data_IF_965793950292
#
_entry.id   IF_965793950292
#
_cell.length_a   1.000
_cell.length_b   1.000
_cell.length_c   1.000
_cell.angle_alpha   90.00
_cell.angle_beta   90.00
_cell.angle_gamma   90.00
#
_symmetry.space_group_name_H-M   'P 1'
#
loop_
_entity.id
_entity.type
_entity.pdbx_description
1 polymer ?
#
# COMPACT_ATOMS: atom_id res chain seq x y z
N UNK A 1 3.02 -31.96 -21.51
CA UNK A 1 1.86 -32.34 -21.75
C UNK A 1 1.30 -30.92 -22.38
N UNK A 2 0.58 -30.74 -23.91
CA UNK A 2 0.34 -29.64 -24.64
C UNK A 2 -1.11 -28.98 -24.07
N UNK A 3 -0.97 -27.97 -23.18
CA UNK A 3 -2.66 -27.38 -22.90
C UNK A 3 -3.36 -27.18 -24.19
N UNK A 4 -4.69 -27.78 -24.30
CA UNK A 4 -5.15 -27.59 -25.84
C UNK A 4 -5.44 -26.30 -25.40
N UNK A 5 -5.82 -25.30 -27.02
CA UNK A 5 -5.83 -24.21 -26.56
C UNK A 5 -7.32 -24.05 -26.45
N UNK A 6 -7.79 -22.73 -25.48
CA UNK A 6 -9.20 -22.89 -25.01
C UNK A 6 -9.92 -21.88 -26.67
N UNK A 7 -10.82 -22.62 -26.73
CA UNK A 7 -11.64 -22.67 -27.71
C UNK A 7 -12.95 -21.79 -26.71
N UNK A 8 -13.20 -20.08 -27.58
CA UNK A 8 -14.36 -19.26 -27.27
C UNK A 8 -15.38 -19.48 -27.57
N UNK A 9 -15.75 -20.12 -28.70
CA UNK A 9 -16.79 -20.30 -29.71
C UNK A 9 -18.28 -20.11 -29.01
N UNK A 10 -18.72 -19.16 -29.24
CA UNK A 10 -19.86 -19.43 -28.37
C UNK A 10 -20.28 -19.26 -26.57
N UNK A 11 -18.98 -18.80 -26.13
CA UNK A 11 -18.75 -18.68 -24.86
C UNK A 11 -18.36 -17.41 -24.47
N UNK A 12 -18.46 -16.48 -23.47
CA UNK A 12 -18.25 -15.45 -22.97
C UNK A 12 -16.66 -15.93 -22.83
N UNK A 13 -16.06 -14.65 -23.14
CA UNK A 13 -14.43 -14.16 -22.83
C UNK A 13 -14.28 -13.13 -21.89
N UNK A 14 -13.21 -13.74 -20.62
CA UNK A 14 -12.77 -13.09 -19.08
C UNK A 14 -11.34 -13.11 -19.35
N UNK A 15 -11.07 -11.32 -19.55
CA UNK A 15 -9.45 -11.67 -19.72
C UNK A 15 -9.18 -10.48 -18.18
N UNK A 16 -8.04 -10.94 -17.53
CA UNK A 16 -7.72 -10.85 -16.36
C UNK A 16 -6.16 -10.50 -16.94
N UNK A 17 -5.49 -9.73 -15.64
CA UNK A 17 -4.21 -9.38 -15.92
C UNK A 17 -3.05 -10.31 -15.14
N UNK A 18 -3.14 -11.66 -14.99
CA UNK A 18 -2.52 -12.44 -14.64
C UNK A 18 -2.83 -13.95 -14.17
N UNK A 19 -2.28 -14.95 -14.98
CA UNK A 19 -2.07 -16.52 -14.79
C UNK A 19 -3.29 -17.19 -13.51
N UNK A 20 -2.67 -16.23 -12.59
CA UNK A 20 -3.45 -17.28 -10.85
C UNK A 20 -4.34 -16.42 -10.87
N UNK A 21 -4.82 -15.02 -10.98
CA UNK A 21 -6.08 -14.75 -11.25
C UNK A 21 -7.40 -15.57 -12.56
N UNK A 22 -6.33 -15.98 -13.07
CA UNK A 22 -7.19 -16.55 -14.21
C UNK A 22 -7.39 -18.11 -13.65
N UNK A 23 -7.00 -18.92 -13.17
CA UNK A 23 -7.05 -19.84 -12.39
C UNK A 23 -7.95 -20.00 -11.59
N UNK A 24 -8.17 -18.96 -10.35
CA UNK A 24 -8.71 -18.99 -9.55
C UNK A 24 -10.34 -18.30 -9.53
N UNK A 25 -10.32 -17.51 -10.76
CA UNK A 25 -11.85 -17.17 -11.26
C UNK A 25 -12.53 -18.39 -12.33
N UNK A 26 -11.61 -18.84 -12.84
CA UNK A 26 -11.65 -20.44 -13.42
C UNK A 26 -12.40 -21.47 -12.63
N UNK A 27 -12.13 -21.64 -11.51
CA UNK A 27 -12.58 -22.34 -10.18
C UNK A 27 -14.21 -21.46 -10.15
N UNK A 28 -14.57 -20.64 -10.71
CA UNK A 28 -15.57 -19.79 -10.18
C UNK A 28 -17.02 -20.08 -11.26
N UNK A 29 -16.30 -19.79 -12.38
CA UNK A 29 -17.41 -19.49 -13.45
C UNK A 29 -17.20 -20.99 -14.59
N UNK A 30 -18.31 -20.67 -14.84
CA UNK A 30 -18.72 -22.37 -15.51
C UNK A 30 -18.05 -22.61 -16.97
N UNK A 31 -18.75 -23.59 -17.57
CA UNK A 31 -18.07 -23.84 -18.95
C UNK A 31 -18.39 -23.03 -19.67
N UNK A 32 -19.60 -22.12 -19.44
CA UNK A 32 -19.68 -21.27 -20.92
C UNK A 32 -18.90 -20.19 -20.57
N UNK A 33 -17.83 -20.05 -19.81
CA UNK A 33 -16.62 -18.99 -19.98
C UNK A 33 -15.59 -19.13 -20.41
N UNK A 34 -14.92 -18.85 -21.24
CA UNK A 34 -13.18 -18.82 -21.14
C UNK A 34 -12.40 -17.92 -20.54
N UNK A 35 -11.39 -18.06 -19.38
CA UNK A 35 -10.68 -17.28 -18.80
C UNK A 35 -9.52 -17.68 -19.40
N UNK A 36 -8.57 -15.91 -19.76
CA UNK A 36 -7.06 -16.07 -19.98
C UNK A 36 -6.84 -14.74 -19.54
N UNK A 37 -5.38 -14.74 -19.68
CA UNK A 37 -4.37 -13.83 -19.03
C UNK A 37 -4.00 -13.05 -20.03
N UNK A 38 -3.97 -11.14 -19.82
CA UNK A 38 -2.81 -10.40 -20.69
C UNK A 38 -1.58 -10.38 -20.34
N UNK A 39 -1.33 -11.08 -19.01
CA UNK A 39 0.11 -11.22 -18.44
C UNK A 39 0.46 -9.65 -18.43
N UNK A 40 -0.28 -8.69 -18.00
CA UNK A 40 -0.07 -6.88 -17.61
C UNK A 40 -0.42 -6.55 -18.94
N UNK A 41 0.41 -5.46 -19.18
CA UNK A 41 0.43 -4.10 -19.84
C UNK A 41 0.37 -5.21 -21.70
N UNK A 42 -0.37 -5.03 -22.30
CA UNK A 42 -0.20 -5.51 -23.84
C UNK A 42 -0.08 -4.36 -24.65
N UNK A 43 0.61 -2.57 -24.31
CA UNK A 43 0.88 -1.68 -25.05
C UNK A 43 1.71 -0.92 -24.22
N UNK A 44 2.83 0.01 -24.81
CA UNK A 44 3.31 0.71 -23.85
C UNK A 44 4.39 1.53 -24.67
N UNK A 45 4.57 2.75 -24.25
CA UNK A 45 5.46 3.62 -24.85
C UNK A 45 7.13 3.00 -25.19
N UNK A 46 7.39 3.31 -26.65
CA UNK A 46 8.69 2.84 -27.33
C UNK A 46 9.29 3.36 -26.18
N UNK A 47 10.57 2.14 -25.46
CA UNK A 47 11.61 1.93 -24.76
C UNK A 47 13.52 2.48 -25.48
N UNK A 48 12.96 2.53 -26.93
CA UNK A 48 14.29 2.57 -27.45
C UNK A 48 14.29 3.04 -29.09
N UNK A 49 15.08 3.63 -29.96
CA UNK A 49 14.81 4.04 -30.95
C UNK A 49 14.48 3.20 -31.94
N UNK A 50 14.74 1.65 -31.73
CA UNK A 50 14.55 0.56 -32.27
C UNK A 50 13.23 0.07 -32.31
N UNK A 51 11.95 0.28 -31.74
CA UNK A 51 10.72 0.25 -31.10
C UNK A 51 9.57 1.67 -31.73
N UNK A 52 10.44 2.71 -32.08
CA UNK A 52 9.76 3.67 -32.54
C UNK A 52 9.51 3.46 -34.09
N UNK A 53 8.21 3.84 -34.36
CA UNK A 53 7.36 3.08 -35.79
C UNK A 53 7.97 4.31 -36.76
N UNK A 54 8.28 4.05 -37.92
CA UNK A 54 8.91 4.50 -39.21
C UNK A 54 8.34 5.67 -39.57
N UNK A 55 7.04 6.06 -39.15
CA UNK A 55 6.37 7.14 -39.59
C UNK A 55 6.50 8.47 -38.38
N UNK A 56 6.82 7.79 -36.94
CA UNK A 56 7.50 9.11 -36.48
C UNK A 56 8.83 9.26 -36.18
N UNK A 57 10.38 7.90 -36.89
CA UNK A 57 11.20 8.12 -36.54
C UNK A 57 12.46 9.52 -37.01
N UNK A 58 11.12 10.47 -37.86
CA UNK A 58 12.25 12.00 -38.45
C UNK A 58 11.78 13.02 -37.00
N UNK A 59 10.43 12.42 -36.38
CA UNK A 59 10.45 13.47 -35.75
C UNK A 59 10.99 14.07 -34.33
N UNK A 60 11.37 15.31 -34.19
CA UNK A 60 12.25 15.65 -32.74
C UNK A 60 12.08 15.18 -31.60
N UNK A 61 10.35 14.62 -31.10
CA UNK A 61 10.12 14.08 -29.95
C UNK A 61 10.01 12.65 -30.06
N UNK A 62 10.37 11.91 -31.22
CA UNK A 62 10.00 10.37 -31.62
C UNK A 62 11.13 9.82 -30.30
N UNK A 63 12.30 10.58 -29.51
CA UNK A 63 12.78 9.35 -28.39
C UNK A 63 11.89 9.82 -27.33
N UNK A 64 11.38 10.64 -27.20
CA UNK A 64 10.29 10.46 -25.63
C UNK A 64 9.60 9.69 -26.23
N UNK A 65 8.80 8.96 -27.22
CA UNK A 65 7.34 8.37 -27.25
C UNK A 65 6.32 9.47 -27.34
N UNK A 66 6.37 10.33 -27.12
CA UNK A 66 5.57 11.47 -26.76
C UNK A 66 5.16 12.49 -27.38
N UNK A 67 4.18 12.61 -28.33
CA UNK A 67 4.36 14.09 -29.34
C UNK A 67 3.71 15.31 -28.44
N UNK A 68 4.54 16.23 -28.04
CA UNK A 68 5.33 16.88 -27.38
C UNK A 68 4.38 18.34 -27.57
N UNK A 69 4.19 17.93 -29.23
CA UNK A 69 3.83 19.16 -30.45
C UNK A 69 2.06 19.13 -30.73
N UNK A 70 1.75 18.21 -30.01
CA UNK A 70 0.37 17.77 -30.48
C UNK A 70 -0.29 17.27 -29.14
N UNK A 71 -0.83 17.67 -27.74
CA UNK A 71 -1.30 17.70 -26.96
C UNK A 71 -1.08 16.29 -26.15
N UNK A 72 0.31 15.94 -26.18
CA UNK A 72 1.22 15.13 -25.36
C UNK A 72 1.06 13.71 -25.60
N UNK A 73 0.27 13.75 -27.27
CA UNK A 73 -0.19 11.59 -27.57
C UNK A 73 0.97 10.92 -27.37
N UNK A 74 0.63 10.08 -26.82
CA UNK A 74 1.42 8.93 -26.77
C UNK A 74 1.65 7.90 -27.97
N UNK A 75 2.63 7.73 -28.26
CA UNK A 75 3.18 6.86 -29.17
C UNK A 75 2.67 5.19 -28.32
N UNK A 76 2.08 4.41 -28.47
CA UNK A 76 1.35 3.41 -28.09
C UNK A 76 1.99 2.18 -29.03
N UNK A 77 2.86 1.25 -28.65
CA UNK A 77 3.51 -0.07 -29.47
C UNK A 77 3.05 -1.61 -28.75
N UNK A 78 2.80 -2.41 -29.62
CA UNK A 78 3.23 -3.57 -28.69
C UNK A 78 4.88 -4.21 -28.56
N UNK A 79 5.01 -4.43 -27.41
CA UNK A 79 6.12 -4.69 -26.91
C UNK A 79 6.64 -6.05 -27.57
N UNK A 80 7.78 -6.47 -27.37
CA UNK A 80 7.82 -7.60 -28.68
C UNK A 80 7.52 -9.07 -28.00
N UNK A 81 7.91 -8.88 -26.46
CA UNK A 81 7.61 -10.21 -25.57
C UNK A 81 6.14 -10.23 -25.50
N UNK A 82 5.55 -9.53 -26.09
CA UNK A 82 3.92 -9.32 -25.73
C UNK A 82 2.98 -10.06 -27.04
N UNK A 83 3.58 -10.09 -28.24
CA UNK A 83 3.33 -10.35 -29.70
C UNK A 83 2.62 -11.64 -29.95
N UNK A 84 2.90 -12.73 -29.26
CA UNK A 84 2.32 -14.21 -29.09
C UNK A 84 1.17 -14.16 -28.26
N UNK A 85 0.82 -13.43 -26.93
CA UNK A 85 -0.71 -13.41 -25.98
C UNK A 85 -1.10 -12.64 -26.71
N UNK A 86 -0.81 -11.24 -27.65
CA UNK A 86 -2.15 -9.97 -28.54
C UNK A 86 -2.49 -11.41 -29.53
N UNK A 87 -1.86 -12.29 -30.02
CA UNK A 87 -2.28 -12.77 -31.03
C UNK A 87 -3.69 -13.81 -30.49
N UNK A 88 -2.85 -14.75 -29.34
CA UNK A 88 -3.72 -15.28 -28.71
C UNK A 88 -4.83 -14.53 -28.68
N UNK A 89 -5.10 -13.95 -27.76
CA UNK A 89 -5.95 -12.90 -27.42
C UNK A 89 -7.71 -12.59 -28.91
N UNK A 90 -6.61 -12.27 -29.08
CA UNK A 90 -7.34 -11.61 -30.63
C UNK A 90 -7.99 -13.13 -31.29
N UNK A 91 -7.44 -14.41 -31.25
CA UNK A 91 -7.86 -15.35 -31.66
C UNK A 91 -9.49 -15.56 -30.72
N UNK A 92 -9.16 -15.46 -29.43
CA UNK A 92 -10.15 -16.09 -28.66
C UNK A 92 -11.60 -14.72 -28.70
N UNK A 93 -10.94 -13.61 -29.01
CA UNK A 93 -11.81 -12.81 -29.08
C UNK A 93 -13.30 -12.82 -30.56
N UNK A 94 -12.32 -13.51 -30.91
CA UNK A 94 -13.18 -13.52 -32.69
C UNK A 94 -14.23 -14.73 -32.88
N UNK A 95 -14.35 -15.51 -31.70
CA UNK A 95 -14.86 -16.49 -31.68
C UNK A 95 -15.97 -16.33 -30.45
N UNK A 96 -16.00 -15.42 -29.47
CA UNK A 96 -16.51 -15.49 -27.78
C UNK A 96 -17.67 -14.66 -28.42
N UNK A 97 -18.37 -14.86 -27.76
CA UNK A 97 -19.98 -14.33 -27.82
C UNK A 97 -20.08 -12.60 -26.88
N UNK A 98 -19.39 -12.65 -25.98
CA UNK A 98 -18.93 -11.21 -25.59
C UNK A 98 -17.63 -10.79 -24.56
N UNK A 99 -17.03 -10.14 -24.30
CA UNK A 99 -16.34 -10.07 -23.73
C UNK A 99 -16.20 -9.28 -22.49
N UNK A 100 -15.62 -9.50 -21.03
CA UNK A 100 -15.52 -9.42 -19.69
C UNK A 100 -14.41 -8.56 -19.81
N UNK A 101 -13.85 -7.51 -19.23
CA UNK A 101 -12.42 -7.32 -18.56
C UNK A 101 -12.18 -7.11 -17.19
N UNK A 102 -11.60 -8.21 -16.99
CA UNK A 102 -11.66 -8.39 -15.31
C UNK A 102 -10.74 -8.11 -14.23
N UNK A 103 -9.54 -7.14 -14.84
CA UNK A 103 -8.70 -6.21 -14.50
C UNK A 103 -8.52 -5.92 -13.01
N UNK A 104 -7.42 -5.20 -12.14
CA UNK A 104 -7.97 -5.18 -11.20
C UNK A 104 -8.59 -3.66 -10.86
N UNK A 105 -9.01 -3.28 -9.85
CA UNK A 105 -9.62 -2.01 -9.55
C UNK A 105 -9.10 -0.82 -9.82
N UNK A 106 -7.90 -0.42 -9.52
CA UNK A 106 -7.14 0.52 -9.73
C UNK A 106 -7.16 1.04 -11.33
N UNK A 107 -6.20 2.28 -11.01
CA UNK A 107 -6.06 3.03 -12.96
C UNK A 107 -5.24 2.67 -13.60
N UNK A 108 -4.39 1.40 -12.84
CA UNK A 108 -3.56 0.49 -13.92
C UNK A 108 -4.51 -0.87 -14.63
N UNK A 109 -5.36 -1.06 -14.05
CA UNK A 109 -6.38 -2.85 -14.25
C UNK A 109 -7.26 -1.43 -15.80
N UNK A 110 -7.58 -0.39 -14.96
CA UNK A 110 -8.52 0.18 -15.80
C UNK A 110 -7.59 0.78 -17.24
N UNK A 111 -6.16 1.35 -17.22
CA UNK A 111 -5.77 1.06 -18.36
C UNK A 111 -5.34 -0.34 -19.50
N UNK A 112 -4.70 -1.68 -18.48
CA UNK A 112 -4.89 -2.39 -19.54
C UNK A 112 -6.33 -2.52 -20.01
N UNK A 113 -7.51 -2.24 -19.65
CA UNK A 113 -8.81 -2.90 -19.87
C UNK A 113 -9.05 -1.84 -21.50
N UNK A 114 -8.20 -0.48 -21.48
CA UNK A 114 -8.47 0.35 -22.08
C UNK A 114 -7.97 -0.05 -23.36
N UNK A 115 -6.54 -0.72 -23.22
CA UNK A 115 -5.44 -1.28 -24.04
C UNK A 115 -5.68 -2.38 -25.02
N UNK A 116 -6.56 -2.97 -23.72
CA UNK A 116 -7.24 -4.58 -24.32
C UNK A 116 -8.14 -3.96 -25.77
N UNK A 117 -8.79 -3.12 -25.16
CA UNK A 117 -10.31 -2.72 -25.94
C UNK A 117 -9.47 -2.58 -27.09
N UNK A 118 -8.68 -1.62 -27.21
CA UNK A 118 -8.39 -0.37 -28.47
C UNK A 118 -7.24 -1.75 -29.26
N UNK A 119 -6.95 -2.31 -28.65
CA UNK A 119 -5.82 -3.15 -29.62
C UNK A 119 -6.89 -4.54 -30.00
N UNK A 120 -7.37 -5.25 -29.31
CA UNK A 120 -8.36 -6.13 -29.53
C UNK A 120 -9.08 -5.91 -30.83
N UNK A 121 -9.80 -4.75 -30.86
CA UNK A 121 -11.17 -4.11 -31.23
C UNK A 121 -12.06 -5.07 -31.95
N UNK A 122 -12.91 -5.63 -30.67
CA UNK A 122 -13.91 -6.66 -30.53
C UNK A 122 -15.12 -6.40 -31.31
N UNK A 123 -15.69 -7.22 -32.05
CA UNK A 123 -16.73 -6.72 -32.69
C UNK A 123 -18.23 -7.26 -31.77
N UNK A 124 -18.10 -7.80 -30.51
CA UNK A 124 -19.01 -8.06 -29.61
C UNK A 124 -18.93 -7.10 -28.39
N UNK A 125 -20.01 -7.35 -27.62
CA UNK A 125 -20.09 -6.64 -26.75
C UNK A 125 -18.72 -6.42 -25.59
N UNK A 126 -18.69 -5.49 -24.83
CA UNK A 126 -17.59 -5.33 -24.23
C UNK A 126 -17.92 -4.85 -23.09
N UNK A 127 -18.10 -5.35 -21.89
CA UNK A 127 -17.88 -4.78 -20.21
C UNK A 127 -16.74 -4.87 -19.26
N UNK A 128 -16.95 -4.17 -18.46
CA UNK A 128 -16.25 -4.10 -17.47
C UNK A 128 -16.27 -4.56 -15.84
N UNK A 129 -15.56 -5.40 -15.54
CA UNK A 129 -16.03 -6.47 -14.06
C UNK A 129 -14.94 -5.81 -13.24
N UNK A 130 -16.10 -5.40 -11.86
CA UNK A 130 -15.02 -4.38 -11.10
C UNK A 130 -15.17 -5.02 -9.66
N UNK A 131 -14.11 -5.64 -8.72
CA UNK A 131 -14.56 -6.23 -8.09
C UNK A 131 -13.44 -6.62 -6.86
N UNK A 132 -13.67 -6.20 -5.82
CA UNK A 132 -12.07 -5.64 -4.43
C UNK A 132 -12.03 -7.38 -3.87
N UNK A 133 -12.45 -8.24 -4.18
CA UNK A 133 -11.93 -9.77 -3.80
C UNK A 133 -12.09 -10.49 -4.61
N UNK A 134 -11.82 -11.58 -4.60
CA UNK A 134 -11.85 -12.80 -5.87
C UNK A 134 -12.42 -13.92 -4.97
N UNK A 135 -14.02 -13.94 -4.48
CA UNK A 135 -14.56 -15.17 -4.26
C UNK A 135 -15.44 -15.00 -4.98
N UNK A 136 -16.45 -16.69 -5.06
CA UNK A 136 -17.10 -16.90 -6.28
C UNK A 136 -18.63 -15.61 -5.95
N UNK A 137 -19.05 -15.11 -5.03
CA UNK A 137 -19.89 -14.29 -4.54
C UNK A 137 -19.84 -13.04 -5.35
N UNK A 138 -18.64 -12.56 -4.84
CA UNK A 138 -18.04 -11.27 -5.53
C UNK A 138 -17.76 -10.90 -7.15
N UNK A 139 -17.49 -12.25 -7.79
CA UNK A 139 -17.61 -12.46 -9.50
C UNK A 139 -18.78 -12.94 -9.94
N UNK A 140 -19.71 -13.13 -8.80
CA UNK A 140 -21.41 -13.02 -9.64
C UNK A 140 -21.83 -11.73 -9.32
N UNK A 141 -21.62 -11.11 -8.72
CA UNK A 141 -22.12 -9.95 -8.54
C UNK A 141 -21.57 -8.92 -9.52
N UNK A 142 -20.50 -9.11 -9.69
CA UNK A 142 -19.61 -8.39 -10.91
C UNK A 142 -20.23 -8.57 -12.13
N UNK A 143 -20.73 -9.76 -12.22
CA UNK A 143 -21.18 -10.09 -13.98
C UNK A 143 -22.50 -9.96 -14.11
N UNK A 144 -22.93 -9.67 -12.68
CA UNK A 144 -24.60 -9.30 -13.06
C UNK A 144 -24.47 -7.65 -12.75
N UNK A 145 -24.34 -7.09 -12.18
CA UNK A 145 -23.60 -5.44 -12.77
C UNK A 145 -21.93 -5.13 -13.42
N UNK A 146 -21.84 -5.19 -14.43
CA UNK A 146 -20.92 -5.06 -15.57
C UNK A 146 -20.89 -3.36 -15.34
N UNK A 147 -19.91 -2.72 -15.71
CA UNK A 147 -19.78 -1.35 -16.10
C UNK A 147 -19.11 -0.54 -17.35
N UNK A 148 -19.13 0.02 -17.49
CA UNK A 148 -18.10 0.43 -18.58
C UNK A 148 -16.83 1.02 -18.49
N UNK A 149 -15.79 1.07 -19.10
CA UNK A 149 -14.25 1.12 -19.21
C UNK A 149 -14.31 3.02 -18.40
N UNK A 150 -13.86 2.97 -17.31
CA UNK A 150 -14.06 4.43 -16.40
C UNK A 150 -12.51 5.21 -17.41
N UNK A 151 -13.05 6.43 -18.22
CA UNK A 151 -12.46 6.75 -19.15
C UNK A 151 -11.35 8.42 -18.72
N UNK A 152 -11.51 8.84 -17.24
CA UNK A 152 -10.67 9.90 -16.49
C UNK A 152 -10.12 8.79 -15.64
N UNK A 153 -10.37 7.40 -15.22
CA UNK A 153 -9.14 6.60 -14.35
C UNK A 153 -7.91 6.37 -16.01
N UNK A 154 -8.20 6.23 -16.68
CA UNK A 154 -7.63 6.33 -18.03
C UNK A 154 -6.68 6.91 -18.06
N UNK A 155 -7.33 8.23 -18.64
CA UNK A 155 -6.51 9.32 -18.39
C UNK A 155 -5.78 9.54 -17.58
N UNK A 156 -5.78 9.49 -16.07
CA UNK A 156 -5.01 9.58 -14.69
C UNK A 156 -4.35 8.75 -14.90
N UNK A 157 -4.04 7.29 -15.33
CA UNK A 157 -2.37 6.54 -15.74
C UNK A 157 -2.03 6.99 -16.70
N UNK A 158 -2.75 7.42 -17.92
CA UNK A 158 -2.03 7.95 -19.12
C UNK A 158 -1.49 9.41 -18.89
N UNK A 159 -1.71 10.33 -17.93
CA UNK A 159 -0.82 11.10 -17.79
C UNK A 159 0.28 10.82 -17.16
N UNK A 160 0.17 10.40 -16.12
CA UNK A 160 1.33 9.78 -14.93
C UNK A 160 2.11 8.89 -16.07
N UNK A 161 1.65 8.10 -16.70
CA UNK A 161 2.78 7.20 -17.58
C UNK A 161 3.62 8.55 -18.52
N UNK A 162 2.97 9.19 -19.06
CA UNK A 162 3.76 10.76 -19.82
C UNK A 162 4.24 11.44 -19.01
N UNK A 163 3.88 11.54 -17.92
CA UNK A 163 4.75 12.67 -16.81
C UNK A 163 6.35 11.66 -16.20
N UNK A 164 6.73 10.19 -16.13
CA UNK A 164 6.97 9.56 -16.04
C UNK A 164 8.16 9.72 -17.05
N UNK A 165 7.69 9.14 -18.30
CA UNK A 165 8.10 9.93 -19.43
C UNK A 165 9.29 10.67 -19.39
N UNK A 166 8.61 11.64 -19.81
CA UNK A 166 9.22 13.14 -19.94
C UNK A 166 10.20 13.64 -18.73
N UNK A 167 9.90 13.62 -17.73
CA UNK A 167 10.94 13.63 -16.15
C UNK A 167 11.70 12.86 -16.10
N UNK A 168 11.66 11.78 -16.90
CA UNK A 168 12.61 10.49 -16.76
C UNK A 168 13.75 11.13 -18.41
N UNK A 169 13.50 11.38 -18.95
CA UNK A 169 13.71 11.13 -20.73
C UNK A 169 14.34 12.84 -20.40
N UNK A 170 14.03 13.72 -19.64
CA UNK A 170 14.92 15.17 -19.75
C UNK A 170 15.78 15.21 -18.45
N UNK A 171 15.59 14.95 -17.63
CA UNK A 171 16.11 15.25 -16.10
C UNK A 171 17.45 14.45 -16.25
N UNK A 172 17.36 12.87 -16.41
CA UNK A 172 18.18 11.63 -16.30
C UNK A 172 19.84 12.26 -16.81
N UNK A 173 19.32 12.76 -18.98
CA UNK A 173 20.30 13.19 -19.50
C UNK A 173 21.30 14.49 -18.39
N UNK A 174 20.37 15.37 -17.82
CA UNK A 174 21.06 16.39 -17.08
C UNK A 174 21.82 15.75 -16.13
N UNK A 175 21.57 15.35 -15.08
CA UNK A 175 22.32 14.51 -13.97
C UNK A 175 23.43 14.03 -14.87
N UNK A 176 23.69 13.48 -15.99
CA UNK A 176 24.56 12.73 -16.22
C UNK A 176 25.72 13.54 -16.48
N UNK A 177 25.02 14.58 -17.27
CA UNK A 177 26.48 15.66 -17.68
C UNK A 177 26.81 16.30 -16.71
N UNK A 178 25.69 17.03 -15.23
CA UNK A 178 25.68 17.76 -14.14
C UNK A 178 26.98 16.97 -13.14
N UNK A 179 26.93 15.89 -12.85
CA UNK A 179 26.76 15.04 -11.96
C UNK A 179 27.55 14.04 -11.96
N UNK A 180 26.95 12.72 -12.49
CA UNK A 180 27.58 11.35 -12.91
C UNK A 180 26.58 10.52 -14.41
N UNK A 181 27.07 9.80 -14.79
CA UNK A 181 26.56 9.46 -15.63
C UNK A 181 25.89 7.72 -15.08
N UNK A 182 24.98 7.15 -16.16
CA UNK A 182 23.99 6.25 -14.83
C UNK A 182 23.33 6.57 -13.92
N UNK A 183 22.98 7.87 -13.62
CA UNK A 183 21.69 8.50 -12.44
C UNK A 183 20.61 8.34 -13.30
N UNK A 184 19.23 8.15 -12.90
CA UNK A 184 18.11 8.38 -12.83
C UNK A 184 17.54 9.52 -12.04
N UNK A 185 17.01 10.64 -13.22
CA UNK A 185 15.71 11.16 -12.56
C UNK A 185 14.32 10.36 -12.43
N UNK A 186 12.77 10.59 -11.49
CA UNK A 186 11.98 10.16 -11.87
C UNK A 186 11.04 10.19 -10.19
N UNK A 187 9.76 10.04 -10.13
CA UNK A 187 8.75 10.58 -9.34
C UNK A 187 8.86 10.05 -8.15
N UNK A 188 9.35 8.86 -8.22
CA UNK A 188 9.66 8.31 -6.73
C UNK A 188 11.14 8.54 -5.87
N UNK A 189 11.66 7.79 -7.14
CA UNK A 189 13.34 8.02 -6.45
C UNK A 189 13.65 9.56 -6.10
N UNK A 190 13.47 10.97 -7.21
CA UNK A 190 13.85 11.99 -6.79
C UNK A 190 13.06 12.58 -5.72
N UNK A 191 11.96 11.90 -5.22
CA UNK A 191 11.04 12.48 -3.85
C UNK A 191 12.35 11.55 -2.80
N UNK A 192 12.45 10.34 -3.11
CA UNK A 192 12.60 9.45 -1.94
C UNK A 192 13.76 10.29 -1.29
N UNK A 193 14.98 10.45 -2.49
CA UNK A 193 16.31 11.02 -2.22
C UNK A 193 15.91 12.41 -1.20
N UNK A 194 15.34 12.87 -1.82
CA UNK A 194 15.46 14.61 -1.24
C UNK A 194 14.73 14.23 0.11
N UNK A 195 13.57 13.29 0.84
CA UNK A 195 13.50 13.12 2.15
C UNK A 195 14.67 12.16 2.49
N UNK A 196 15.36 11.45 2.53
CA UNK A 196 16.61 11.12 2.70
C UNK A 196 17.95 12.39 3.19
N UNK A 197 17.76 13.21 2.00
CA UNK A 197 18.65 14.21 2.47
C UNK A 197 18.59 15.07 3.77
N UNK A 198 17.41 15.24 3.27
CA UNK A 198 16.43 16.68 4.38
C UNK A 198 17.09 16.13 5.70
N UNK A 199 16.25 14.60 5.98
CA UNK A 199 16.80 13.95 6.87
C UNK A 199 18.03 14.33 7.10
N UNK A 200 18.91 13.48 6.72
CA UNK A 200 20.72 13.78 6.71
C UNK A 200 20.91 15.13 7.14
N UNK A 201 20.86 16.11 6.63
CA UNK A 201 20.74 17.85 7.34
C UNK A 201 19.90 18.26 8.59
N UNK A 202 19.11 17.44 8.81
CA UNK A 202 18.40 17.63 10.19
C UNK A 202 19.18 16.72 11.06
N UNK A 203 20.09 15.71 10.77
CA UNK A 203 21.12 14.85 12.05
C UNK A 203 22.83 16.04 11.75
N UNK A 204 23.02 15.99 10.84
CA UNK A 204 24.27 16.73 10.50
C UNK A 204 23.79 18.25 11.53
N UNK A 205 22.37 18.61 11.72
CA UNK A 205 22.79 20.20 12.28
C UNK A 205 22.46 20.23 14.01
N UNK A 206 22.01 18.69 14.11
CA UNK A 206 21.63 18.41 15.61
C UNK A 206 22.95 18.30 16.46
N UNK A 207 22.86 19.25 17.44
CA UNK A 207 23.47 19.37 18.86
C UNK A 207 22.82 18.90 19.67
N UNK A 208 23.77 17.62 20.18
CA UNK A 208 23.38 17.16 21.50
C UNK A 208 23.15 17.89 22.47
N UNK A 209 22.42 17.52 23.66
CA UNK A 209 22.78 18.20 25.04
C UNK A 209 22.57 17.37 25.93
N UNK A 210 23.42 17.97 27.08
CA UNK A 210 23.62 16.93 28.23
C UNK A 210 22.65 17.50 29.55
N UNK A 211 21.76 16.63 29.93
CA UNK A 211 21.19 17.12 31.27
C UNK A 211 21.15 15.80 31.80
N UNK A 212 20.65 15.98 33.48
CA UNK A 212 21.00 15.14 34.19
C UNK A 212 19.30 15.00 35.24
N UNK A 213 18.94 13.98 35.20
CA UNK A 213 17.43 13.72 35.90
C UNK A 213 17.76 12.69 37.44
N UNK A 214 17.09 12.29 38.19
CA UNK A 214 17.34 11.09 38.99
C UNK A 214 16.06 10.62 39.13
N UNK A 215 16.68 9.03 39.22
CA UNK A 215 15.13 7.99 39.56
C UNK A 215 15.84 8.11 40.68
N UNK A 216 14.37 7.39 42.23
CA UNK A 216 14.65 6.96 43.16
C UNK A 216 14.03 5.52 43.36
N UNK A 217 14.75 4.92 43.50
CA UNK A 217 13.82 3.41 43.84
C UNK A 217 13.42 3.35 45.33
N UNK A 218 12.27 3.31 45.46
CA UNK A 218 11.05 3.25 47.00
C UNK A 218 10.61 2.30 46.54
N UNK A 219 10.71 1.14 48.55
CA UNK A 219 9.70 0.63 48.57
C UNK A 219 8.89 0.56 50.42
N UNK A 220 8.32 0.42 50.24
CA UNK A 220 7.18 0.15 51.68
C UNK A 220 8.05 -1.06 52.45
N UNK A 221 7.83 -0.95 53.65
CA UNK A 221 8.50 -2.24 54.65
C UNK A 221 7.44 -2.94 54.63
N UNK A 222 8.04 -4.77 53.88
CA UNK A 222 7.55 -5.55 53.20
C UNK A 222 6.30 -5.36 52.40
N UNK A 223 6.39 -4.53 51.26
CA UNK A 223 5.45 -4.33 49.88
C UNK A 223 6.06 -4.75 49.13
N UNK A 224 5.60 -4.23 47.75
CA UNK A 224 6.52 -4.64 46.85
C UNK A 224 7.16 -2.69 46.35
N UNK A 225 8.85 -3.14 45.69
CA UNK A 225 9.36 -1.82 45.29
C UNK A 225 9.07 -1.34 43.83
N UNK A 226 8.60 -0.06 44.00
CA UNK A 226 8.84 0.92 42.74
C UNK A 226 9.50 2.10 42.48
N UNK A 227 9.64 2.12 41.12
CA UNK A 227 10.84 3.45 40.90
C UNK A 227 9.74 4.70 40.30
N UNK A 228 10.49 6.00 40.68
CA UNK A 228 9.70 7.52 40.26
C UNK A 228 10.91 8.14 40.02
N UNK A 229 10.63 9.12 39.36
CA UNK A 229 11.78 10.31 38.55
C UNK A 229 11.20 11.42 39.22
N UNK A 230 12.15 12.32 39.34
CA UNK A 230 12.25 13.72 39.66
C UNK A 230 11.26 14.12 38.69
N UNK A 231 10.57 14.78 38.97
CA UNK A 231 9.40 15.73 38.16
C UNK A 231 9.37 17.27 38.25
N UNK A 232 9.84 17.56 39.66
CA UNK A 232 9.91 19.16 40.38
C UNK A 232 10.96 19.26 41.20
N UNK A 233 11.95 20.16 41.38
CA UNK A 233 12.51 20.82 42.54
C UNK A 233 12.23 21.71 42.73
N UNK A 234 11.89 22.34 43.93
CA UNK A 234 11.64 23.66 44.19
C UNK A 234 10.56 24.59 43.50
N UNK A 235 9.73 24.23 43.31
CA UNK A 235 8.66 24.40 42.27
C UNK A 235 9.19 25.01 40.83
N UNK A 236 10.15 24.21 40.41
CA UNK A 236 10.82 24.46 39.42
C UNK A 236 10.67 23.03 38.55
N UNK A 237 10.16 22.88 37.19
CA UNK A 237 10.31 21.36 36.21
C UNK A 237 11.67 21.08 36.42
N UNK A 238 12.17 19.32 36.12
CA UNK A 238 13.18 19.29 35.38
C UNK A 238 12.53 18.75 33.91
N UNK A 239 13.93 19.32 33.07
CA UNK A 239 13.36 19.11 31.68
C UNK A 239 13.57 17.66 30.92
N UNK A 240 12.35 17.66 30.41
CA UNK A 240 12.37 16.06 29.17
C UNK A 240 13.56 16.34 28.20
N UNK A 241 13.61 15.35 27.13
CA UNK A 241 14.13 15.23 26.11
C UNK A 241 13.89 16.47 25.37
N UNK A 242 12.30 16.34 24.90
CA UNK A 242 11.64 17.34 24.27
C UNK A 242 11.31 18.59 24.41
N UNK A 243 12.22 19.12 25.58
CA UNK A 243 12.54 20.49 25.93
C UNK A 243 13.41 20.85 25.36
N UNK A 244 14.32 20.08 24.97
CA UNK A 244 15.91 21.13 24.07
C UNK A 244 15.42 21.30 22.38
N UNK A 245 16.34 22.54 22.25
CA UNK A 245 15.76 23.00 20.78
C UNK A 245 17.37 22.00 20.13
N UNK A 246 16.40 20.97 18.90
CA UNK A 246 17.63 20.04 18.34
C UNK A 246 19.04 20.67 17.69
N UNK A 247 18.67 22.17 16.99
CA UNK A 247 19.41 22.88 16.34
C UNK A 247 20.46 23.71 17.32
N UNK A 248 20.59 23.71 18.79
CA UNK A 248 20.79 24.56 19.34
C UNK A 248 21.67 23.94 20.67
N UNK A 249 20.88 22.72 21.01
CA UNK A 249 21.08 22.21 22.15
C UNK A 249 20.45 22.55 23.66
N UNK A 250 19.98 23.83 23.42
CA UNK A 250 19.89 24.70 24.43
C UNK A 250 18.20 24.07 24.96
N UNK A 251 17.86 24.61 25.98
CA UNK A 251 16.23 24.40 26.81
C UNK A 251 15.45 25.57 25.78
N UNK A 252 14.17 25.43 25.08
CA UNK A 252 13.38 25.94 24.73
C UNK A 252 12.57 27.02 25.51
N UNK A 253 12.46 26.40 27.40
CA UNK A 253 12.08 27.05 28.12
C UNK A 253 13.24 27.50 29.47
N UNK A 254 13.57 28.61 29.25
CA UNK A 254 14.64 28.62 30.51
C UNK A 254 13.94 28.48 32.39
N UNK A 255 13.12 28.36 32.14
CA UNK A 255 12.26 28.49 33.68
C UNK A 255 12.42 26.72 34.16
N UNK A 256 13.09 26.21 33.33
CA UNK A 256 13.09 24.89 33.34
C UNK A 256 14.21 24.68 34.37
N UNK A 257 14.26 23.41 35.46
CA UNK A 257 15.75 23.42 36.00
C UNK A 257 16.88 22.84 35.53
N UNK A 258 18.24 22.96 34.88
CA UNK A 258 18.71 21.69 34.41
C UNK A 258 19.66 21.56 35.41
N UNK A 259 19.79 20.58 35.71
CA UNK A 259 20.82 19.81 36.37
C UNK A 259 22.05 19.48 35.46
N UNK A 260 23.28 20.28 36.48
CA UNK A 260 24.52 19.14 35.95
C UNK A 260 24.67 18.16 36.39
N UNK A 261 25.63 17.53 36.48
CA UNK A 261 26.48 16.11 37.51
C UNK A 261 26.16 16.34 38.91
N UNK A 262 26.97 17.61 38.74
CA UNK A 262 27.36 17.71 40.16
C UNK A 262 26.70 18.15 41.28
N UNK A 263 24.92 18.76 40.66
CA UNK A 263 24.05 19.34 41.13
C UNK A 263 22.87 18.26 41.83
N UNK A 264 23.05 17.53 40.39
CA UNK A 264 22.67 15.76 40.59
C UNK A 264 22.94 15.64 41.93
N UNK A 265 24.19 14.60 41.53
CA UNK A 265 24.99 14.00 42.67
C UNK A 265 24.52 14.44 43.96
N UNK A 266 24.51 15.64 44.26
CA UNK A 266 24.64 16.28 45.79
C UNK A 266 23.07 16.41 45.94
N UNK A 267 22.26 16.44 45.13
CA UNK A 267 20.49 16.65 45.61
C UNK A 267 20.45 15.28 45.74
N UNK A 268 21.09 13.91 44.87
CA UNK A 268 20.39 12.83 45.27
C UNK A 268 21.30 12.16 46.74
N UNK A 269 21.96 12.72 47.14
CA UNK A 269 22.97 12.21 48.31
C UNK A 269 21.90 13.24 49.87
N UNK A 270 20.94 14.52 49.50
CA UNK A 270 20.12 14.74 50.42
C UNK A 270 18.90 14.27 50.04
N UNK A 271 18.90 14.07 49.35
CA UNK A 271 17.12 12.74 49.04
C UNK A 271 17.10 11.58 49.73
N UNK A 272 18.95 10.95 49.44
CA UNK A 272 18.68 9.43 50.34
C UNK A 272 18.60 9.96 51.93
N UNK A 273 18.29 10.94 52.38
CA UNK A 273 18.58 10.87 53.56
C UNK A 273 17.34 11.95 54.54
N UNK A 274 16.32 12.16 53.41
CA UNK A 274 15.45 12.62 53.29
C UNK A 274 13.96 11.87 53.97
N UNK A 275 12.96 12.26 54.34
CA UNK A 275 11.50 11.65 54.77
C UNK A 275 10.51 11.65 53.39
N UNK A 276 10.22 10.34 52.73
CA UNK A 276 9.40 10.64 51.55
C UNK A 276 7.73 9.86 52.03
N UNK A 277 6.66 10.73 51.04
CA UNK A 277 5.25 10.04 51.31
C UNK A 277 4.44 10.68 50.52
N UNK A 278 3.93 9.99 50.12
CA UNK A 278 2.42 9.95 48.62
C UNK A 278 1.96 11.01 49.32
N UNK A 279 1.73 12.30 48.23
CA UNK A 279 1.59 13.29 48.02
C UNK A 279 -0.13 12.80 47.99
N UNK A 280 -0.25 12.58 46.53
CA UNK A 280 -1.39 12.33 45.97
C UNK A 280 -1.41 10.94 45.05
N UNK A 281 -2.09 10.09 45.14
CA UNK A 281 -2.73 8.98 44.16
C UNK A 281 -3.47 9.31 43.23
N UNK A 282 -3.97 9.05 41.73
CA UNK A 282 -4.86 9.46 40.97
C UNK A 282 -4.80 8.57 40.50
N UNK A 283 -6.03 7.91 40.30
CA UNK A 283 -6.48 6.63 39.17
C UNK A 283 -7.12 7.01 37.89
N UNK A 284 -6.27 6.50 36.79
CA UNK A 284 -6.98 7.41 35.66
C UNK A 284 -7.30 6.14 34.78
N UNK A 285 -8.76 6.19 34.50
CA UNK A 285 -8.66 5.46 33.71
C UNK A 285 -8.19 5.33 31.83
N UNK A 286 -7.80 4.15 31.61
CA UNK A 286 -7.12 4.24 30.64
C UNK A 286 -7.70 3.42 29.24
N UNK A 287 -8.22 3.99 28.12
CA UNK A 287 -9.00 3.21 27.20
C UNK A 287 -8.14 3.44 26.00
N UNK A 288 -7.75 2.24 25.37
CA UNK A 288 -6.76 1.75 24.18
C UNK A 288 -8.28 1.42 23.09
N UNK A 289 -7.78 2.26 22.27
CA UNK A 289 -8.73 1.88 20.96
C UNK A 289 -8.26 0.89 20.22
N UNK A 290 -8.76 0.09 18.96
CA UNK A 290 -8.03 -0.40 17.93
C UNK A 290 -7.58 0.10 16.81
N UNK A 291 -6.44 -0.41 15.95
CA UNK A 291 -6.00 0.38 15.22
C UNK A 291 -6.71 0.33 13.89
N UNK A 292 -7.10 1.64 13.15
CA UNK A 292 -8.00 0.87 11.46
C UNK A 292 -7.27 -0.26 10.28
N UNK A 293 -8.17 -1.03 10.02
CA UNK A 293 -7.95 -2.10 9.15
C UNK A 293 -6.94 -1.02 8.48
N UNK A 294 -6.18 -2.50 7.96
CA UNK A 294 -5.03 -2.07 6.59
C UNK A 294 -4.94 -1.08 5.64
N UNK A 295 -4.15 -0.25 5.76
CA UNK A 295 -3.97 0.08 4.28
C UNK A 295 -2.61 -0.60 3.75
N UNK A 296 -2.21 -0.08 2.53
CA UNK A 296 -0.62 -0.56 1.72
C UNK A 296 0.10 -0.40 2.57
N UNK A 297 0.61 1.21 3.48
CA UNK A 297 1.21 1.47 4.15
C UNK A 297 1.76 0.99 5.05
N UNK A 298 0.16 0.69 6.31
CA UNK A 298 0.39 0.41 7.33
C UNK A 298 0.72 -1.20 7.55
N UNK A 299 -0.19 -2.07 6.47
CA UNK A 299 0.42 -3.34 6.13
C UNK A 299 1.56 -3.24 6.16
N UNK A 300 2.52 -2.60 5.43
CA UNK A 300 3.85 -2.69 5.09
C UNK A 300 5.01 -2.51 6.28
N UNK A 301 4.06 -1.19 7.04
CA UNK A 301 4.92 -1.19 8.33
C UNK A 301 4.52 -1.90 9.31
N UNK A 302 3.73 -2.60 9.55
CA UNK A 302 3.34 -3.95 10.28
C UNK A 302 3.95 -5.47 10.35
N UNK A 303 4.28 -5.31 9.25
CA UNK A 303 4.85 -6.57 8.53
C UNK A 303 6.68 -6.56 8.66
N UNK A 304 7.14 -5.23 8.62
CA UNK A 304 8.50 -4.77 8.60
C UNK A 304 8.32 -5.07 10.59
N UNK A 305 7.79 -4.20 11.25
CA UNK A 305 7.80 -4.09 12.40
C UNK A 305 7.53 -5.78 13.36
N UNK A 306 6.86 -6.43 13.09
CA UNK A 306 6.64 -7.89 13.35
C UNK A 306 6.94 -8.74 12.94
N UNK A 307 7.33 -9.07 11.53
CA UNK A 307 7.81 -10.39 10.88
C UNK A 307 9.28 -10.28 10.05
N UNK A 308 9.57 -8.61 10.37
CA UNK A 308 11.16 -8.02 9.60
C UNK A 308 11.22 -8.40 8.26
N UNK A 309 9.99 -8.27 7.52
CA UNK A 309 9.60 -8.01 5.70
C UNK A 309 10.44 -6.97 5.17
N UNK A 310 10.13 -7.22 4.13
CA UNK A 310 10.89 -5.90 3.19
C UNK A 310 9.31 -5.39 2.61
N UNK A 311 9.04 -4.12 2.02
CA UNK A 311 7.98 -3.46 1.77
C UNK A 311 7.84 -4.56 0.32
N UNK A 312 8.93 -5.12 -0.47
CA UNK A 312 8.69 -5.69 -1.78
C UNK A 312 8.49 -6.82 -1.42
N UNK A 313 8.77 -7.91 -0.25
CA UNK A 313 8.47 -9.04 0.48
C UNK A 313 6.86 -8.84 0.70
N UNK A 314 6.53 -8.37 1.59
CA UNK A 314 5.26 -7.94 2.11
C UNK A 314 4.26 -7.75 0.78
N UNK A 315 4.59 -6.97 -0.32
CA UNK A 315 3.00 -6.70 -1.47
C UNK A 315 3.53 -8.40 -2.41
N UNK A 316 5.08 -9.27 -2.19
CA UNK A 316 4.56 -10.20 -3.36
C UNK A 316 3.86 -11.29 -2.56
N UNK A 317 3.79 -11.13 -1.50
CA UNK A 317 2.82 -12.09 -0.30
C UNK A 317 1.56 -11.16 -0.41
N UNK A 318 1.03 -10.56 -0.25
CA UNK A 318 0.12 -10.16 -0.51
C UNK A 318 -0.84 -9.85 -2.05
N UNK A 319 0.17 -9.67 -2.62
CA UNK A 319 -0.21 -10.06 -4.18
C UNK A 319 -0.77 -11.36 -4.55
N UNK A 320 0.07 -12.29 -3.65
CA UNK A 320 -0.18 -13.41 -4.08
C UNK A 320 -1.61 -14.25 -3.33
N UNK A 321 -1.97 -13.59 -2.18
CA UNK A 321 -3.01 -13.65 -1.00
C UNK A 321 -4.74 -13.44 -1.98
N UNK A 322 -4.03 -11.81 -2.42
CA UNK A 322 -5.16 -12.04 -3.20
C UNK A 322 -5.48 -12.29 -4.29
N UNK A 323 -4.96 -12.51 -4.96
CA UNK A 323 -4.86 -13.55 -6.70
C UNK A 323 -5.15 -14.73 -5.94
N UNK A 324 -5.16 -15.34 -4.95
CA UNK A 324 -5.59 -16.68 -4.34
C UNK A 324 -7.33 -16.41 -3.44
N UNK A 325 -7.55 -15.76 -3.73
CA UNK A 325 -8.65 -14.91 -3.00
C UNK A 325 -9.20 -15.07 -1.24
N UNK A 326 -7.65 -14.88 -0.76
CA UNK A 326 -7.46 -14.87 0.17
C UNK A 326 -7.77 -13.26 1.12
N UNK A 327 -7.35 -12.46 0.71
CA UNK A 327 -7.43 -11.37 1.21
C UNK A 327 -8.38 -10.24 0.19
N UNK A 328 -9.08 -9.07 0.43
CA UNK A 328 -9.14 -8.17 -0.49
C UNK A 328 -7.31 -7.16 -1.20
N UNK A 329 -8.02 -6.42 -2.17
CA UNK A 329 -7.10 -6.17 -2.95
C UNK A 329 -6.58 -5.17 -2.29
N UNK A 330 -5.24 -5.40 -2.38
CA UNK A 330 -4.02 -5.16 -1.73
C UNK A 330 -3.06 -3.47 -1.79
N UNK A 331 -3.81 -3.31 -2.75
CA UNK A 331 -3.30 -1.46 -3.14
C UNK A 331 -4.21 -0.94 -2.95
N UNK A 332 -4.43 -0.31 -1.54
CA UNK A 332 -5.80 0.58 -1.19
C UNK A 332 -4.68 1.85 0.05
N UNK A 333 -5.36 2.76 -0.08
CA UNK A 333 -5.23 3.66 0.85
C UNK A 333 -6.27 4.35 2.08
N UNK A 334 -7.47 3.23 1.27
CA UNK A 334 -9.20 3.42 2.49
C UNK A 334 -8.46 2.58 3.15
N UNK A 335 -9.23 2.98 4.48
CA UNK A 335 -9.67 2.40 6.05
C UNK A 335 -11.01 2.16 5.89
N UNK A 336 -11.82 1.82 4.72
CA UNK A 336 -13.43 1.45 4.80
C UNK A 336 -13.33 0.00 4.53
N UNK A 337 -14.79 -0.70 4.95
CA UNK A 337 -15.22 -1.99 5.35
C UNK A 337 -16.32 -1.76 4.50
N UNK A 338 -16.42 -3.18 3.97
CA UNK A 338 -18.12 -3.20 3.34
C UNK A 338 -18.53 -4.11 4.79
N UNK A 339 -20.51 -3.60 4.37
CA UNK A 339 -21.05 -3.99 5.20
C UNK A 339 -21.01 -5.80 5.83
N UNK A 340 -20.87 -6.23 4.63
CA UNK A 340 -20.92 -7.66 5.00
C UNK A 340 -19.24 -7.76 5.80
N UNK A 341 -18.19 -7.33 5.60
CA UNK A 341 -17.13 -7.22 6.06
C UNK A 341 -17.05 -7.19 7.54
N UNK A 342 -17.63 -6.29 7.97
CA UNK A 342 -18.28 -5.59 8.93
C UNK A 342 -18.93 -7.08 10.05
N UNK A 343 -20.00 -7.65 9.21
CA UNK A 343 -21.08 -8.70 9.79
C UNK A 343 -20.34 -9.84 10.11
N UNK A 344 -19.35 -9.96 9.21
CA UNK A 344 -18.31 -11.05 9.07
C UNK A 344 -17.68 -10.97 10.31
N UNK A 345 -16.78 -9.64 10.87
CA UNK A 345 -15.84 -9.41 11.67
C UNK A 345 -16.58 -9.88 13.04
N UNK A 346 -17.75 -9.28 13.33
CA UNK A 346 -18.67 -9.27 14.50
C UNK A 346 -19.27 -10.45 14.88
N UNK A 347 -19.64 -11.55 13.65
CA UNK A 347 -19.79 -13.16 14.00
C UNK A 347 -19.02 -13.50 14.42
N UNK A 348 -17.98 -13.15 13.47
CA UNK A 348 -16.48 -14.01 14.13
C UNK A 348 -15.94 -13.75 16.10
N UNK A 349 -16.04 -12.56 16.18
CA UNK A 349 -16.05 -12.02 17.70
C UNK A 349 -17.20 -12.46 18.77
N UNK A 350 -18.24 -12.51 18.18
CA UNK A 350 -19.18 -13.05 18.77
C UNK A 350 -19.13 -14.68 19.18
N UNK A 351 -18.58 -15.54 17.95
CA UNK A 351 -18.60 -16.87 18.00
C UNK A 351 -17.28 -17.44 19.11
N UNK A 352 -16.15 -16.51 18.89
CA UNK A 352 -14.89 -16.77 19.19
C UNK A 352 -14.37 -16.41 20.87
N UNK A 353 -15.48 -15.41 21.35
CA UNK A 353 -14.58 -14.41 22.35
C UNK A 353 -15.95 -14.09 22.84
N UNK A 354 -17.28 -14.37 22.22
CA UNK A 354 -18.25 -13.71 23.15
C UNK A 354 -18.75 -12.10 22.79
N UNK A 355 -20.41 -12.36 22.73
CA UNK A 355 -21.05 -10.94 22.56
C UNK A 355 -20.28 -9.99 23.52
N UNK A 356 -19.54 -10.19 24.70
CA UNK A 356 -19.38 -8.92 25.45
C UNK A 356 -18.32 -8.39 25.17
N UNK A 357 -17.36 -8.63 24.20
CA UNK A 357 -16.56 -8.51 23.28
C UNK A 357 -16.69 -7.02 22.24
N UNK A 358 -17.65 -7.48 21.58
CA UNK A 358 -18.68 -6.63 20.68
C UNK A 358 -19.16 -5.10 21.23
N UNK A 359 -18.37 -3.95 20.80
CA UNK A 359 -19.21 -3.10 20.98
C UNK A 359 -20.44 -3.14 20.34
N UNK A 360 -21.61 -1.90 21.14
CA UNK A 360 -22.83 -1.81 20.19
C UNK A 360 -23.10 -1.07 19.27
N UNK A 361 -22.04 -0.52 18.30
CA UNK A 361 -22.27 -0.16 16.99
C UNK A 361 -20.62 -0.61 16.77
N UNK A 362 -20.32 -0.65 15.51
CA UNK A 362 -19.31 -0.72 14.21
C UNK A 362 -18.56 0.40 14.16
N UNK A 363 -16.82 -0.09 14.76
CA UNK A 363 -16.02 1.12 14.82
C UNK A 363 -16.11 1.59 13.47
N UNK A 364 -15.82 2.39 13.21
CA UNK A 364 -16.38 3.20 11.92
C UNK A 364 -14.50 4.44 11.88
N UNK A 365 -13.74 4.01 10.78
CA UNK A 365 -12.91 5.02 10.73
C UNK A 365 -12.79 5.71 9.75
N UNK A 366 -12.19 7.13 9.91
CA UNK A 366 -12.05 8.31 8.76
C UNK A 366 -10.93 8.15 8.26
N UNK A 367 -10.91 8.47 6.84
CA UNK A 367 -9.34 8.12 5.91
C UNK A 367 -9.28 10.01 6.15
N UNK A 368 -7.86 9.97 6.35
CA UNK A 368 -7.26 11.11 6.54
C UNK A 368 -6.78 11.78 5.49
N UNK A 369 -6.23 10.65 4.06
CA UNK A 369 -6.40 11.48 2.73
C UNK A 369 -7.13 11.86 2.01
N UNK A 370 -6.70 12.91 1.37
CA UNK A 370 -7.46 13.86 0.47
C UNK A 370 -7.39 13.40 -0.83
N UNK A 371 -8.04 13.02 -1.36
CA UNK A 371 -8.32 12.27 -2.72
C UNK A 371 -7.92 10.49 -2.21
N UNK A 372 -8.32 10.21 -1.17
CA UNK A 372 -8.53 8.91 -1.05
C UNK A 372 -9.49 8.43 -1.85
N UNK A 373 -9.16 7.43 -3.09
CA UNK A 373 -10.09 6.38 -3.69
C UNK A 373 -11.41 5.66 -3.20
N UNK A 374 -12.27 6.46 -3.13
CA UNK A 374 -13.33 6.43 -2.17
C UNK A 374 -14.12 5.15 -1.96
N UNK A 375 -14.28 4.65 -3.94
CA UNK A 375 -14.40 3.16 -4.12
C UNK A 375 -13.54 1.80 -2.82
N UNK A 376 -12.51 2.27 -2.89
CA UNK A 376 -11.49 1.10 -2.46
C UNK A 376 -12.13 0.90 -0.78
N UNK A 377 -11.59 -0.62 -0.88
CA UNK A 377 -12.00 -1.24 0.76
C UNK A 377 -10.42 -1.60 1.15
N UNK A 378 -10.53 -1.28 2.57
CA UNK A 378 -9.02 -1.84 3.18
C UNK A 378 -8.97 -3.10 3.08
N UNK A 379 -7.26 -3.40 3.47
CA UNK A 379 -6.95 -5.07 3.18
C UNK A 379 -7.22 -5.40 4.53
N UNK A 380 -8.38 -6.70 4.47
CA UNK A 380 -8.96 -7.50 4.74
C UNK A 380 -9.47 -9.06 4.75
N UNK A 381 -9.38 -10.12 5.77
CA UNK A 381 -9.42 -11.26 5.00
C UNK A 381 -11.03 -11.42 3.70
N UNK A 382 -10.67 -12.37 2.49
CA UNK A 382 -11.72 -12.33 1.49
C UNK A 382 -13.08 -13.37 2.38
N UNK A 383 -14.23 -12.87 1.91
CA UNK A 383 -15.56 -13.83 1.79
C UNK A 383 -15.98 -13.74 3.27
N UNK A 384 -17.05 -14.07 3.26
CA UNK A 384 -18.00 -14.58 4.56
C UNK A 384 -18.47 -15.70 4.75
N UNK A 385 -18.16 -16.45 5.96
CA UNK A 385 -17.51 -16.36 7.02
C UNK A 385 -16.06 -16.16 6.63
N UNK A 386 -15.10 -15.46 7.54
CA UNK A 386 -13.49 -15.26 7.34
C UNK A 386 -13.20 -16.44 7.70
N UNK A 387 -12.39 -17.11 6.27
CA UNK A 387 -11.48 -18.40 7.07
C UNK A 387 -10.28 -18.25 8.20
N UNK A 388 -10.34 -19.14 9.19
CA UNK A 388 -9.08 -19.37 10.03
C UNK A 388 -7.70 -19.32 9.54
N UNK A 389 -6.52 -19.11 10.09
CA UNK A 389 -5.60 -18.98 9.21
C UNK A 389 -5.15 -20.17 9.74
N UNK A 390 -5.24 -20.31 10.81
CA UNK A 390 -4.71 -22.18 11.01
C UNK A 390 -5.15 -23.13 9.66
N UNK A 391 -7.03 -22.97 9.24
CA UNK A 391 -7.34 -24.03 8.51
C UNK A 391 -6.31 -23.61 7.11
N UNK A 392 -5.60 -22.49 6.64
CA UNK A 392 -4.80 -22.08 5.43
C UNK A 392 -3.73 -22.65 5.24
N UNK A 393 -3.25 -23.01 6.63
CA UNK A 393 -1.88 -23.53 6.96
C UNK A 393 -0.66 -24.33 5.50
N UNK A 394 -1.86 -25.61 5.36
CA UNK A 394 -1.15 -26.15 4.61
C UNK A 394 -1.12 -25.64 3.22
N UNK A 395 -1.87 -24.77 2.85
CA UNK A 395 -1.90 -24.09 1.71
C UNK A 395 -0.95 -23.21 1.32
N UNK A 396 -0.98 -22.24 2.15
CA UNK A 396 0.27 -21.34 2.14
C UNK A 396 1.74 -21.45 2.77
N UNK A 397 2.26 -20.88 1.54
CA UNK A 397 3.94 -20.57 1.98
C UNK A 397 3.93 -19.87 2.95
N UNK A 398 4.94 -20.11 3.90
CA UNK A 398 5.73 -19.74 5.31
C UNK A 398 5.94 -18.36 4.85
N UNK A 399 5.87 -17.49 3.93
CA UNK A 399 5.79 -15.91 3.68
C UNK A 399 3.86 -15.69 3.99
N UNK A 400 3.37 -16.21 3.02
CA UNK A 400 1.89 -15.97 3.10
C UNK A 400 1.25 -16.42 4.02
N UNK A 401 1.32 -17.17 4.94
CA UNK A 401 1.14 -17.64 6.45
C UNK A 401 0.83 -16.75 7.21
N UNK A 402 2.33 -16.09 7.43
CA UNK A 402 2.88 -15.39 8.35
C UNK A 402 1.96 -14.09 8.23
N UNK A 403 1.97 -13.55 6.60
CA UNK A 403 1.11 -12.24 7.01
C UNK A 403 -0.06 -12.39 7.01
#
# INVERSE_FOLDING_TARGET
MAKRAANATGKSLVIVESPAKARTIGGFLGKDFVIEASIGHVRDLPQGAKQIPAEFKKEEWAYLGVNVNDNFNPVYIVPPGKTEQVRKLRGLVKDAKELFLATDEDREGEAISWHLRELLKPKVPVRRLVFHEITKEAIQEALEHPRDIDDDLVRAQEARRIIDRLYGYEVSPLLWRKVRPKLSAGRVQSVAVRLVVDRERERMAFVSATFWDLLGGFAKSGGEAFEAGLTTYEGRSIPATKDFDAATGKLKDPTLLLLDERQAVELAAKLRQAAFRVGSLEDKPYTSKPYPPFTTSTLQQEANRKLGFTARRTMQAAQSLYENGHITYMRTDSTNLATVAVEAARELVASQYGREYLPDSPRVYKTKVKNAQEAHEAIRPAGHPFAFPESLRSQLSPDKFRL
#
